data_IF_608224254915
#
_entry.id   IF_608224254915
#
_cell.length_a   1.000
_cell.length_b   1.000
_cell.length_c   1.000
_cell.angle_alpha   90.00
_cell.angle_beta   90.00
_cell.angle_gamma   90.00
#
_symmetry.space_group_name_H-M   'P 1'
#
loop_
_entity.id
_entity.type
_entity.pdbx_description
1 polymer ?
#
# COMPACT_ATOMS: atom_id res chain seq x y z
N UNK A 1 -4.56 12.21 -8.96
CA UNK A 1 -3.89 11.21 -8.22
C UNK A 1 -4.84 9.39 -8.08
N UNK A 2 -3.60 8.62 -7.68
CA UNK A 2 -4.29 7.13 -7.75
C UNK A 2 -5.61 6.80 -8.47
N UNK A 3 -5.26 7.53 -10.08
CA UNK A 3 -6.60 7.06 -10.65
C UNK A 3 -6.74 5.07 -11.80
N UNK A 4 -5.54 4.54 -11.61
CA UNK A 4 -5.10 3.61 -11.91
C UNK A 4 -5.94 3.00 -11.08
N UNK A 5 -5.27 2.20 -9.48
CA UNK A 5 -5.82 1.92 -8.41
C UNK A 5 -7.64 2.34 -8.69
N UNK A 6 -8.38 2.91 -8.28
CA UNK A 6 -9.68 3.41 -8.04
C UNK A 6 -10.36 2.79 -9.48
N UNK A 7 -9.66 3.11 -10.60
CA UNK A 7 -10.25 2.08 -11.76
C UNK A 7 -10.02 0.67 -11.59
N UNK A 8 -8.93 0.25 -11.60
CA UNK A 8 -9.06 -1.11 -10.76
C UNK A 8 -10.43 -1.65 -9.85
N UNK A 9 -10.17 -1.10 -8.66
CA UNK A 9 -10.96 -1.18 -7.69
C UNK A 9 -12.28 -1.37 -8.18
N UNK A 10 -13.28 -0.07 -9.11
CA UNK A 10 -14.17 -0.29 -9.66
C UNK A 10 -14.59 -1.23 -10.79
N UNK A 11 -13.38 -1.87 -11.60
CA UNK A 11 -13.65 -2.80 -12.62
C UNK A 11 -14.22 -4.04 -11.41
N UNK A 12 -13.51 -4.30 -10.74
CA UNK A 12 -14.02 -5.38 -9.65
C UNK A 12 -14.68 -5.63 -8.64
N UNK A 13 -15.66 -4.56 -8.61
CA UNK A 13 -16.79 -4.33 -7.82
C UNK A 13 -16.78 -3.72 -6.47
N UNK A 14 -15.14 -3.80 -6.03
CA UNK A 14 -14.98 -3.22 -4.72
C UNK A 14 -15.41 -1.43 -4.72
N UNK A 15 -14.92 -0.68 -5.34
CA UNK A 15 -15.61 0.87 -5.40
C UNK A 15 -16.22 1.03 -6.53
N UNK A 16 -17.46 1.72 -5.77
CA UNK A 16 -18.58 2.30 -6.82
C UNK A 16 -17.57 3.83 -7.11
N UNK A 17 -17.56 4.46 -8.23
CA UNK A 17 -17.52 5.80 -8.55
C UNK A 17 -18.06 7.13 -8.10
N UNK A 18 -17.90 7.63 -7.68
CA UNK A 18 -18.59 9.10 -7.15
C UNK A 18 -19.63 9.17 -7.97
N UNK A 19 -19.43 9.58 -9.50
CA UNK A 19 -20.11 9.73 -10.50
C UNK A 19 -21.38 8.85 -10.70
N UNK A 20 -21.28 7.41 -10.51
CA UNK A 20 -22.54 6.66 -10.47
C UNK A 20 -23.18 6.07 -8.94
N UNK A 21 -23.27 7.13 -7.91
CA UNK A 21 -23.77 6.81 -6.92
C UNK A 21 -24.90 8.65 -7.03
N UNK A 22 -24.74 8.85 -8.15
CA UNK A 22 -25.56 10.36 -7.98
C UNK A 22 -26.74 9.89 -8.72
N UNK A 23 -27.19 8.98 -9.56
CA UNK A 23 -28.22 8.33 -9.72
C UNK A 23 -28.59 6.65 -8.97
N UNK A 24 -29.65 6.82 -8.03
CA UNK A 24 -30.43 6.14 -7.58
C UNK A 24 -30.23 4.29 -8.42
N UNK A 25 -30.51 4.02 -9.78
CA UNK A 25 -30.46 3.40 -10.75
C UNK A 25 -28.93 2.70 -10.63
N UNK A 26 -28.35 3.91 -10.95
CA UNK A 26 -26.71 3.01 -11.37
C UNK A 26 -26.38 2.90 -10.30
N UNK A 27 -26.35 3.13 -8.64
CA UNK A 27 -26.15 2.78 -7.87
C UNK A 27 -26.41 1.24 -7.64
N UNK A 28 -27.47 1.21 -7.78
CA UNK A 28 -28.41 -0.20 -7.58
C UNK A 28 -28.02 -1.23 -8.57
N UNK A 29 -27.65 -0.74 -9.34
CA UNK A 29 -27.23 -1.79 -10.80
C UNK A 29 -25.65 -2.04 -10.13
N UNK A 30 -24.77 -1.48 -9.72
CA UNK A 30 -23.34 -1.58 -9.51
C UNK A 30 -23.39 -2.03 -8.33
N UNK A 31 -24.27 -2.45 -7.82
CA UNK A 31 -24.45 -2.59 -5.82
C UNK A 31 -24.57 -4.66 -6.50
N UNK A 32 -25.54 -4.94 -7.14
CA UNK A 32 -25.87 -5.79 -7.66
C UNK A 32 -24.70 -6.87 -8.63
N UNK A 33 -23.68 -5.65 -9.60
CA UNK A 33 -22.65 -6.31 -10.31
C UNK A 33 -21.51 -6.55 -9.01
N UNK A 34 -20.94 -5.73 -8.12
CA UNK A 34 -20.42 -5.81 -6.98
C UNK A 34 -20.36 -7.32 -5.85
N UNK A 35 -21.48 -7.13 -5.87
CA UNK A 35 -22.16 -8.83 -5.02
C UNK A 35 -21.94 -9.70 -6.24
N UNK A 36 -22.06 -9.40 -7.40
CA UNK A 36 -22.18 -11.01 -8.73
C UNK A 36 -20.24 -10.94 -8.45
N UNK A 37 -19.54 -10.28 -9.05
CA UNK A 37 -18.21 -10.32 -8.68
C UNK A 37 -17.23 -11.07 -7.56
N UNK A 38 -17.54 -10.41 -6.32
CA UNK A 38 -17.03 -10.58 -5.10
C UNK A 38 -17.48 -11.78 -4.60
N UNK A 39 -18.92 -12.14 -4.78
CA UNK A 39 -19.04 -13.71 -4.24
C UNK A 39 -18.05 -15.05 -4.55
N UNK A 40 -17.62 -14.91 -5.99
CA UNK A 40 -16.96 -16.00 -6.11
C UNK A 40 -15.95 -16.03 -5.18
N UNK A 41 -15.11 -14.87 -5.30
CA UNK A 41 -13.79 -14.61 -3.82
C UNK A 41 -13.76 -15.17 -2.42
N UNK A 42 -15.07 -14.94 -2.05
CA UNK A 42 -15.82 -15.20 -0.55
C UNK A 42 -15.92 -16.64 -0.40
N UNK A 43 -16.77 -17.36 -1.68
CA UNK A 43 -17.23 -18.93 -1.65
C UNK A 43 -16.09 -19.45 -2.26
N UNK A 44 -14.91 -19.56 -2.61
CA UNK A 44 -13.91 -20.01 -2.68
C UNK A 44 -12.76 -20.17 -1.23
N UNK A 45 -13.01 -18.87 -0.36
CA UNK A 45 -12.34 -18.76 0.87
C UNK A 45 -12.81 -20.16 1.69
N UNK A 46 -14.25 -19.88 1.81
CA UNK A 46 -15.25 -20.66 2.61
C UNK A 46 -15.10 -22.35 2.20
N UNK A 47 -15.15 -22.41 0.93
CA UNK A 47 -14.71 -23.18 0.45
C UNK A 47 -13.51 -24.49 0.52
N UNK A 48 -12.34 -23.62 0.74
CA UNK A 48 -11.43 -24.04 1.35
C UNK A 48 -11.17 -24.26 2.61
N UNK A 49 -11.55 -22.87 3.92
CA UNK A 49 -11.83 -22.90 4.91
C UNK A 49 -12.59 -24.60 5.68
N UNK A 50 -13.34 -24.99 4.62
CA UNK A 50 -14.43 -26.14 5.06
C UNK A 50 -13.72 -27.53 4.90
N UNK A 51 -12.84 -27.47 3.18
CA UNK A 51 -12.50 -28.57 3.44
C UNK A 51 -10.97 -28.53 4.39
N UNK A 52 -10.27 -27.60 4.88
CA UNK A 52 -8.91 -27.71 6.01
C UNK A 52 -9.56 -28.13 7.29
N UNK A 53 -10.96 -27.76 7.99
CA UNK A 53 -11.13 -28.25 9.01
C UNK A 53 -12.17 -29.69 9.00
N UNK A 54 -13.36 -30.10 8.05
CA UNK A 54 -13.45 -31.32 7.54
C UNK A 54 -13.25 -32.31 7.27
N UNK A 55 -11.88 -32.08 6.69
CA UNK A 55 -11.39 -32.86 5.78
C UNK A 55 -10.12 -33.80 6.55
N UNK A 56 -9.94 -34.84 6.54
CA UNK A 56 -8.71 -35.77 7.32
C UNK A 56 -7.73 -35.58 6.48
N UNK A 57 -6.76 -35.01 6.70
CA UNK A 57 -5.24 -35.17 5.90
C UNK A 57 -4.22 -35.21 6.22
N UNK A 58 -3.35 -35.29 5.92
CA UNK A 58 -2.11 -35.87 6.35
C UNK A 58 -1.35 -34.61 6.84
N UNK A 59 -0.16 -34.40 7.64
CA UNK A 59 0.41 -33.40 8.26
C UNK A 59 0.74 -32.56 7.12
N UNK A 60 1.99 -33.14 6.38
CA UNK A 60 1.90 -32.47 4.99
C UNK A 60 1.06 -31.56 4.43
N UNK A 61 -0.22 -31.85 3.80
CA UNK A 61 -1.16 -31.62 2.98
C UNK A 61 -2.51 -30.59 3.62
N UNK A 62 -1.87 -30.50 5.10
CA UNK A 62 -2.74 -29.80 6.01
C UNK A 62 -1.99 -28.52 6.00
N UNK A 63 -0.44 -28.92 5.95
CA UNK A 63 0.16 -27.11 6.31
C UNK A 63 -0.08 -26.72 4.71
N UNK A 64 0.33 -27.47 3.79
CA UNK A 64 0.12 -26.88 2.47
C UNK A 64 -1.49 -26.17 2.56
N UNK A 65 -2.56 -26.87 2.79
CA UNK A 65 -3.88 -25.96 2.75
C UNK A 65 -3.89 -25.29 3.86
N UNK A 66 -3.33 -25.22 4.88
CA UNK A 66 -3.91 -24.27 6.04
C UNK A 66 -2.73 -22.67 5.48
N UNK A 67 -1.64 -22.80 4.59
CA UNK A 67 -1.22 -21.58 4.57
C UNK A 67 -1.80 -20.73 3.29
N UNK A 68 -2.33 -21.52 2.54
CA UNK A 68 -3.19 -21.10 0.92
C UNK A 68 -4.52 -20.81 1.88
N UNK A 69 -5.29 -21.07 2.70
CA UNK A 69 -6.65 -20.44 3.22
C UNK A 69 -6.43 -19.82 4.19
N UNK A 70 -4.89 -19.00 4.60
CA UNK A 70 -4.54 -18.56 5.41
C UNK A 70 -4.34 -17.07 4.23
N UNK A 71 -3.55 -17.34 3.47
CA UNK A 71 -3.06 -16.62 2.01
C UNK A 71 -4.70 -15.40 1.51
N UNK A 72 -5.56 -16.55 1.09
CA UNK A 72 -6.44 -16.37 0.27
C UNK A 72 -7.56 -15.83 1.36
N UNK A 73 -7.81 -16.05 2.51
CA UNK A 73 -8.49 -15.57 3.75
C UNK A 73 -8.05 -14.16 4.09
N UNK A 74 -6.70 -13.53 3.88
CA UNK A 74 -6.43 -12.64 4.08
C UNK A 74 -6.39 -11.15 2.76
N UNK A 75 -6.98 -11.98 2.16
CA UNK A 75 -7.08 -11.22 0.68
C UNK A 75 -8.66 -10.83 0.82
N UNK A 76 -9.13 -11.49 1.03
CA UNK A 76 -10.54 -11.23 1.42
C UNK A 76 -10.81 -10.08 2.41
N UNK A 77 -10.18 -10.58 3.62
CA UNK A 77 -9.69 -9.45 4.43
C UNK A 77 -9.79 -8.39 4.09
N UNK A 78 -8.80 -8.26 3.37
CA UNK A 78 -8.17 -7.03 3.15
C UNK A 78 -9.38 -5.84 2.32
N UNK A 79 -9.83 -7.38 1.22
CA UNK A 79 -11.38 -6.45 0.48
C UNK A 79 -12.38 -6.08 0.84
N UNK A 80 -12.91 -7.01 2.68
CA UNK A 80 -13.27 -6.39 3.33
C UNK A 80 -13.11 -4.80 4.32
N UNK A 81 -12.00 -5.05 4.74
CA UNK A 81 -11.43 -3.75 5.28
C UNK A 81 -11.47 -2.56 4.33
N UNK A 82 -11.33 -2.42 3.01
CA UNK A 82 -11.68 -1.44 1.86
C UNK A 82 -12.95 -0.90 1.96
N UNK A 83 -13.77 -2.09 2.29
CA UNK A 83 -15.45 -1.42 2.23
C UNK A 83 -15.86 -1.26 3.03
N UNK A 84 -15.24 -1.46 4.10
CA UNK A 84 -15.73 -0.74 5.86
C UNK A 84 -15.02 0.19 5.92
N UNK A 85 -13.50 0.92 5.32
CA UNK A 85 -12.88 2.12 5.49
C UNK A 85 -12.92 3.11 4.85
N UNK A 86 -14.20 2.52 3.62
CA UNK A 86 -14.33 3.46 2.51
C UNK A 86 -14.69 5.00 2.87
N UNK A 87 -15.57 5.18 3.83
CA UNK A 87 -15.20 6.68 3.99
C UNK A 87 -14.15 7.43 4.67
N UNK A 88 -12.96 6.99 5.11
CA UNK A 88 -11.84 7.00 5.74
C UNK A 88 -10.65 7.27 4.60
N UNK A 89 -11.05 6.39 3.03
CA UNK A 89 -10.08 6.37 2.06
C UNK A 89 -10.95 7.49 1.23
N UNK A 90 -11.70 7.66 1.05
CA UNK A 90 -12.31 8.94 0.20
C UNK A 90 -11.97 10.31 1.24
N UNK A 91 -11.85 10.22 2.81
CA UNK A 91 -11.81 11.32 3.07
C UNK A 91 -9.78 11.66 2.54
N UNK A 92 -9.38 10.95 2.90
CA UNK A 92 -7.65 10.64 2.13
C UNK A 92 -7.50 11.71 0.83
N UNK A 93 -8.39 10.92 0.10
CA UNK A 93 -7.86 11.48 -1.03
C UNK A 93 -8.58 12.66 -0.83
N UNK A 94 -9.56 12.92 -0.63
CA UNK A 94 -9.75 14.92 -0.53
C UNK A 94 -9.09 15.58 0.23
N UNK A 95 -8.43 14.94 1.23
CA UNK A 95 -7.26 15.54 1.60
C UNK A 95 -5.75 15.97 1.03
N UNK A 96 -5.81 14.96 0.02
CA UNK A 96 -4.83 15.36 -0.93
C UNK A 96 -5.32 16.13 -2.11
N UNK A 97 -6.63 16.44 -1.96
CA UNK A 97 -7.18 17.70 -2.77
C UNK A 97 -7.37 19.37 -2.58
N UNK A 98 -6.89 19.07 -1.20
CA UNK A 98 -6.95 20.49 -0.48
C UNK A 98 -6.17 21.15 -1.20
N UNK A 99 -6.54 22.74 -1.01
CA UNK A 99 -5.75 23.71 -1.82
C UNK A 99 -4.04 23.57 -1.78
N UNK A 100 -3.89 23.54 -0.16
CA UNK A 100 -2.61 23.50 0.50
C UNK A 100 -1.46 22.01 -0.29
N UNK A 101 -2.30 20.99 -0.29
CA UNK A 101 -1.52 19.84 -1.35
C UNK A 101 -1.64 19.80 -2.87
N UNK A 102 -2.08 20.81 -3.67
CA UNK A 102 -1.93 21.21 -4.89
C UNK A 102 -0.82 21.81 -5.43
N UNK A 103 -0.31 21.57 -6.50
CA UNK A 103 1.47 21.88 -6.95
C UNK A 103 1.04 23.19 -7.66
N UNK A 104 1.51 24.25 -6.84
CA UNK A 104 1.60 26.30 -7.58
C UNK A 104 2.43 26.43 -8.36
N UNK A 105 3.04 25.46 -8.70
CA UNK A 105 4.35 25.49 -9.86
C UNK A 105 4.49 24.51 -10.54
N UNK A 106 5.82 24.70 -11.80
CA UNK A 106 6.13 23.69 -12.43
C UNK A 106 6.75 23.26 -11.63
N UNK A 107 7.72 23.53 -11.11
CA UNK A 107 9.02 22.68 -10.04
C UNK A 107 8.17 21.69 -9.10
N UNK A 108 6.66 22.09 -8.00
CA UNK A 108 6.33 21.54 -7.49
C UNK A 108 5.14 20.58 -8.62
N UNK A 109 4.74 20.43 -9.44
CA UNK A 109 4.39 20.20 -10.87
C UNK A 109 5.34 18.70 -11.24
N UNK A 110 6.39 18.99 -11.20
CA UNK A 110 7.56 17.96 -11.23
C UNK A 110 7.31 17.09 -10.54
N UNK A 111 7.62 17.35 -8.88
CA UNK A 111 7.80 16.17 -7.89
C UNK A 111 6.59 15.82 -7.99
N UNK A 112 6.07 16.44 -8.26
CA UNK A 112 4.16 15.44 -7.96
C UNK A 112 4.18 14.18 -9.30
N UNK A 113 4.61 14.63 -10.22
CA UNK A 113 4.58 13.76 -11.70
C UNK A 113 5.35 12.69 -11.75
N UNK A 114 6.57 13.29 -11.03
CA UNK A 114 7.58 11.83 -10.73
C UNK A 114 6.99 10.86 -9.88
N UNK A 115 6.37 10.86 -8.80
CA UNK A 115 5.53 10.11 -8.00
C UNK A 115 4.17 9.55 -8.34
N UNK A 116 3.76 10.22 -9.24
CA UNK A 116 2.65 9.63 -10.00
C UNK A 116 2.94 8.86 -11.01
N UNK A 117 3.99 9.12 -11.94
CA UNK A 117 4.62 7.60 -12.47
C UNK A 117 5.65 7.00 -12.08
N UNK A 118 6.08 6.97 -10.93
CA UNK A 118 6.61 5.89 -10.22
C UNK A 118 5.62 4.91 -9.75
N UNK A 119 4.43 5.40 -9.08
CA UNK A 119 3.35 4.63 -8.33
C UNK A 119 3.01 3.79 -9.76
N UNK A 120 2.50 4.45 -10.60
CA UNK A 120 2.03 3.57 -11.83
C UNK A 120 2.83 2.68 -12.56
N UNK A 121 4.10 2.60 -12.72
CA UNK A 121 4.81 2.01 -12.95
C UNK A 121 5.50 1.16 -12.09
N UNK A 122 5.49 1.18 -10.87
CA UNK A 122 5.79 -0.27 -9.92
C UNK A 122 4.34 -1.00 -9.90
N UNK A 123 2.96 -0.03 -9.51
CA UNK A 123 1.71 -1.40 -9.72
C UNK A 123 1.51 -2.04 -11.11
N UNK A 124 2.08 -1.33 -12.14
CA UNK A 124 1.98 -1.84 -13.59
C UNK A 124 3.24 -3.70 -13.41
N UNK A 125 4.21 -3.32 -12.88
CA UNK A 125 5.31 -4.08 -12.99
C UNK A 125 4.47 -5.23 -11.55
N UNK A 126 4.57 -5.17 -10.74
CA UNK A 126 3.68 -5.82 -9.57
C UNK A 126 2.27 -6.72 -10.29
N UNK A 127 1.62 -6.13 -10.91
CA UNK A 127 0.45 -6.82 -11.39
C UNK A 127 0.85 -7.41 -12.20
N UNK A 128 1.80 -7.39 -13.23
CA UNK A 128 2.26 -8.16 -14.75
C UNK A 128 2.85 -9.79 -13.58
N UNK A 129 3.63 -9.46 -13.02
CA UNK A 129 4.47 -10.18 -12.22
C UNK A 129 3.53 -11.51 -11.53
N UNK A 130 2.44 -11.01 -10.81
CA UNK A 130 1.17 -11.37 -9.73
C UNK A 130 0.36 -12.60 -11.01
N UNK A 131 0.20 -11.31 -11.68
CA UNK A 131 -0.83 -12.32 -13.07
C UNK A 131 -0.11 -13.52 -13.51
N UNK A 132 1.12 -13.48 -14.02
CA UNK A 132 2.44 -13.94 -14.45
C UNK A 132 2.19 -15.46 -13.45
N UNK A 133 2.36 -14.96 -12.28
CA UNK A 133 2.46 -16.34 -11.21
C UNK A 133 1.39 -17.28 -10.82
N UNK A 134 0.47 -16.32 -10.91
CA UNK A 134 -1.01 -17.01 -10.76
C UNK A 134 -1.50 -17.70 -12.36
N UNK A 135 -1.15 -17.20 -13.24
CA UNK A 135 -1.30 -17.93 -14.85
C UNK A 135 -0.61 -19.29 -14.15
N UNK A 136 0.62 -19.27 -13.97
CA UNK A 136 1.53 -20.86 -14.26
C UNK A 136 0.73 -21.23 -13.04
N UNK A 137 0.55 -20.99 -11.79
CA UNK A 137 -0.46 -21.89 -10.39
C UNK A 137 -1.88 -21.95 -11.59
N UNK A 138 -2.35 -21.71 -11.57
CA UNK A 138 -3.34 -22.23 -12.66
C UNK A 138 -3.60 -22.91 -13.85
N UNK A 139 -2.36 -23.10 -14.98
CA UNK A 139 -1.87 -23.97 -15.79
C UNK A 139 -1.36 -25.39 -15.49
N UNK A 140 -0.75 -25.05 -14.42
CA UNK A 140 -0.59 -26.71 -13.47
C UNK A 140 -0.84 -28.11 -13.83
N UNK A 141 -1.93 -27.63 -13.00
CA UNK A 141 -3.02 -29.12 -13.17
C UNK A 141 -3.66 -29.66 -14.63
N UNK A 142 -3.72 -28.25 -15.59
CA UNK A 142 -4.10 -28.72 -16.93
C UNK A 142 -2.77 -29.36 -17.76
N UNK A 143 -1.54 -29.07 -17.67
CA UNK A 143 -0.28 -29.47 -18.50
C UNK A 143 -0.09 -30.85 -17.82
N UNK A 144 -0.13 -30.83 -16.30
CA UNK A 144 -0.01 -32.15 -16.21
C UNK A 144 -1.21 -33.66 -16.36
N UNK A 145 -2.01 -32.78 -16.86
CA UNK A 145 -3.35 -33.92 -17.58
C UNK A 145 -3.97 -34.37 -16.30
N UNK A 146 -3.80 -33.89 -15.07
CA UNK A 146 -4.20 -34.18 -14.17
C UNK A 146 -5.98 -33.91 -13.79
N UNK A 147 -6.67 -34.40 -13.00
CA UNK A 147 -8.29 -34.08 -13.01
C UNK A 147 -8.07 -33.65 -11.66
N UNK A 148 -6.93 -32.28 -11.53
CA UNK A 148 -7.24 -31.93 -9.99
C UNK A 148 -7.59 -30.67 -10.08
N UNK A 149 -8.48 -29.99 -9.14
CA UNK A 149 -8.65 -28.53 -9.06
C UNK A 149 -7.16 -27.78 -8.58
N UNK A 150 -7.15 -26.37 -8.90
CA UNK A 150 -5.82 -25.84 -8.69
C UNK A 150 -5.77 -25.93 -7.16
N UNK A 151 -7.15 -25.96 -6.50
CA UNK A 151 -6.66 -25.27 -4.93
C UNK A 151 -8.04 -26.61 -4.51
N UNK A 152 -6.93 -27.00 -3.22
CA UNK A 152 -7.86 -28.08 -2.38
C UNK A 152 -8.94 -27.38 -2.00
N UNK A 153 -10.15 -28.15 -2.01
CA UNK A 153 -11.30 -27.16 -1.72
C UNK A 153 -12.55 -28.57 -1.62
N UNK A 154 -13.26 -28.25 -0.43
CA UNK A 154 -14.48 -29.50 -0.17
C UNK A 154 -15.77 -29.02 -0.59
N UNK A 155 -16.10 -29.25 -1.99
CA UNK A 155 -17.31 -29.03 -2.64
C UNK A 155 -18.22 -30.25 -2.44
N UNK A 156 -19.80 -29.72 -2.04
CA UNK A 156 -21.18 -30.25 -2.13
C UNK A 156 -20.95 -31.37 -3.34
N UNK A 157 -20.92 -31.54 -4.18
CA UNK A 157 -20.69 -32.26 -5.26
C UNK A 157 -19.70 -33.18 -6.26
N UNK A 158 -20.12 -34.08 -6.54
CA UNK A 158 -18.50 -34.85 -7.14
C UNK A 158 -18.40 -33.96 -8.11
N UNK A 159 -16.55 -34.55 -8.45
CA UNK A 159 -15.86 -34.43 -10.09
C UNK A 159 -16.29 -34.90 -11.10
N UNK A 160 -17.07 -36.01 -10.87
CA UNK A 160 -16.80 -37.31 -12.04
C UNK A 160 -17.62 -36.58 -13.33
N UNK A 161 -17.98 -35.60 -13.06
CA UNK A 161 -18.77 -35.09 -14.80
C UNK A 161 -17.69 -33.70 -15.42
N UNK A 162 -17.63 -34.00 -16.55
CA UNK A 162 -16.73 -33.25 -16.97
C UNK A 162 -17.02 -31.64 -17.19
N UNK A 163 -18.71 -31.82 -17.27
CA UNK A 163 -19.09 -29.98 -17.10
C UNK A 163 -19.03 -29.91 -16.04
N UNK A 164 -19.32 -30.62 -14.92
CA UNK A 164 -19.00 -30.11 -13.05
C UNK A 164 -17.68 -29.55 -12.78
N UNK A 165 -16.58 -30.45 -13.01
CA UNK A 165 -15.24 -30.44 -13.22
C UNK A 165 -15.09 -28.41 -14.16
N UNK A 166 -15.05 -28.52 -15.35
CA UNK A 166 -15.04 -27.66 -15.70
C UNK A 166 -15.70 -25.77 -15.11
N UNK A 167 -16.84 -26.40 -14.68
CA UNK A 167 -17.32 -25.52 -13.97
C UNK A 167 -17.02 -25.03 -12.93
N UNK A 168 -16.21 -25.88 -12.35
CA UNK A 168 -15.75 -25.56 -10.89
C UNK A 168 -14.28 -24.99 -11.27
N UNK A 169 -13.64 -25.82 -12.40
CA UNK A 169 -12.24 -24.89 -12.95
C UNK A 169 -12.56 -23.61 -13.06
N UNK A 170 -13.50 -23.34 -13.85
CA UNK A 170 -13.52 -21.54 -13.86
C UNK A 170 -14.05 -20.85 -12.99
N UNK A 171 -14.86 -21.72 -11.99
CA UNK A 171 -14.59 -20.69 -10.95
C UNK A 171 -13.53 -20.46 -9.70
N UNK A 172 -12.87 -21.00 -9.87
CA UNK A 172 -11.55 -21.25 -9.22
C UNK A 172 -10.48 -20.16 -9.81
N UNK A 173 -10.76 -20.00 -11.14
CA UNK A 173 -9.73 -19.44 -11.75
C UNK A 173 -10.35 -17.78 -11.65
N UNK A 174 -11.61 -18.12 -12.22
CA UNK A 174 -12.17 -16.61 -11.84
C UNK A 174 -11.66 -15.79 -10.43
N UNK A 175 -12.16 -16.91 -9.28
CA UNK A 175 -12.10 -16.61 -7.91
C UNK A 175 -10.12 -16.17 -7.63
N UNK A 176 -9.56 -16.70 -8.33
CA UNK A 176 -8.13 -16.42 -8.44
C UNK A 176 -7.40 -14.98 -8.75
N UNK A 177 -8.02 -15.01 -9.77
CA UNK A 177 -7.85 -13.39 -10.54
C UNK A 177 -8.63 -12.39 -9.67
N UNK A 178 -9.81 -12.24 -8.97
CA UNK A 178 -10.32 -11.52 -7.84
C UNK A 178 -9.43 -11.18 -7.07
N UNK A 179 -9.19 -12.32 -6.34
CA UNK A 179 -7.73 -12.80 -5.03
C UNK A 179 -6.77 -12.08 -5.53
N UNK A 180 -6.06 -11.74 -6.50
CA UNK A 180 -4.84 -11.39 -6.97
C UNK A 180 -4.94 -10.15 -7.50
N UNK A 181 -5.76 -9.84 -7.73
CA UNK A 181 -6.27 -8.47 -8.09
C UNK A 181 -6.93 -7.79 -6.66
N UNK A 182 -7.39 -7.69 -6.09
CA UNK A 182 -7.69 -7.17 -4.72
C UNK A 182 -6.55 -7.29 -4.01
N UNK A 183 -5.76 -8.09 -3.77
CA UNK A 183 -4.31 -8.05 -2.88
C UNK A 183 -3.06 -6.87 -3.65
N UNK A 184 -3.22 -7.12 -4.69
CA UNK A 184 -2.38 -6.08 -5.39
C UNK A 184 -2.93 -4.49 -5.66
N UNK A 185 -4.23 -4.29 -5.66
CA UNK A 185 -4.93 -2.93 -5.72
C UNK A 185 -4.88 -2.33 -4.18
N UNK A 186 -4.99 -3.51 -3.16
CA UNK A 186 -4.68 -2.75 -2.06
C UNK A 186 -3.55 -2.51 -1.97
N UNK A 187 -2.81 -3.08 -2.00
CA UNK A 187 -1.50 -3.16 -1.68
C UNK A 187 -0.70 -1.91 -2.38
N UNK A 188 -1.21 -1.52 -3.61
CA UNK A 188 -0.74 -0.74 -4.62
C UNK A 188 -1.25 0.64 -4.03
N UNK A 189 -2.50 0.64 -3.16
CA UNK A 189 -2.96 2.09 -2.71
C UNK A 189 -2.52 2.24 -1.90
N UNK A 190 -1.98 1.21 -0.55
CA UNK A 190 -1.23 2.12 0.37
C UNK A 190 0.26 2.19 0.01
N UNK A 191 0.74 1.83 -0.67
CA UNK A 191 1.93 2.38 -1.03
C UNK A 191 1.75 3.84 -2.15
N UNK A 192 0.58 4.04 -2.75
CA UNK A 192 0.54 5.04 -3.24
C UNK A 192 0.31 6.07 -2.10
N UNK A 193 -0.50 5.72 -1.90
CA UNK A 193 -0.47 6.89 -0.60
C UNK A 193 0.66 7.46 0.22
N UNK A 194 1.80 5.84 0.42
CA UNK A 194 2.69 6.59 1.18
C UNK A 194 3.59 7.40 0.32
N UNK A 195 3.85 6.66 -0.90
CA UNK A 195 4.52 7.91 -1.68
C UNK A 195 4.16 9.57 -2.21
N UNK A 196 2.42 9.75 -1.75
CA UNK A 196 1.77 11.06 -2.19
C UNK A 196 2.79 11.70 -0.52
N UNK A 197 2.44 11.27 0.72
CA UNK A 197 2.75 11.49 1.56
C UNK A 197 4.58 12.43 1.59
N UNK A 198 5.30 11.48 0.71
CA UNK A 198 6.52 11.58 0.39
C UNK A 198 6.54 12.92 -0.47
N UNK A 199 5.81 12.66 -1.47
CA UNK A 199 5.69 14.01 -2.43
C UNK A 199 5.25 15.58 -1.75
N UNK A 200 4.59 15.30 -1.11
CA UNK A 200 3.84 16.42 0.22
C UNK A 200 5.03 16.75 0.86
N UNK A 201 5.72 15.84 1.69
CA UNK A 201 7.00 16.72 2.05
C UNK A 201 8.04 17.13 1.53
N UNK A 202 8.39 16.57 0.20
CA UNK A 202 9.50 16.87 -0.57
C UNK A 202 8.94 18.85 -1.15
N UNK A 203 7.69 18.72 -1.63
CA UNK A 203 6.90 20.15 -2.03
C UNK A 203 6.82 20.83 -0.61
N UNK A 204 6.82 20.87 0.47
CA UNK A 204 6.31 21.19 2.04
C UNK A 204 8.22 21.74 2.27
N UNK A 205 9.19 21.17 1.72
CA UNK A 205 10.26 21.45 1.86
C UNK A 205 10.86 22.75 1.00
N UNK A 206 10.75 22.30 -0.44
CA UNK A 206 10.72 23.34 -1.45
C UNK A 206 9.74 24.60 -1.10
N UNK A 207 8.71 24.79 -0.52
CA UNK A 207 8.21 25.39 0.19
C UNK A 207 8.53 26.64 0.95
N UNK A 208 9.10 25.73 1.95
CA UNK A 208 10.25 26.69 3.08
C UNK A 208 11.12 27.13 2.34
N UNK A 209 11.73 26.79 1.65
CA UNK A 209 13.18 27.27 1.02
C UNK A 209 12.94 28.80 -0.34
N UNK A 210 11.82 28.19 -0.77
CA UNK A 210 11.37 29.68 -1.56
C UNK A 210 10.56 30.69 -0.72
N UNK A 211 10.39 30.32 0.23
CA UNK A 211 9.90 31.44 1.17
C UNK A 211 10.70 32.02 2.36
N UNK A 212 11.50 31.38 2.37
CA UNK A 212 12.71 33.02 2.60
C UNK A 212 13.67 32.96 2.12
N UNK A 213 14.29 32.64 0.34
CA UNK A 213 14.42 33.37 -0.88
C UNK A 213 13.47 34.50 -0.81
N UNK A 214 12.31 33.85 -1.00
CA UNK A 214 11.25 35.43 -1.32
C UNK A 214 11.58 36.53 -0.20
N UNK A 215 11.51 36.35 1.02
CA UNK A 215 11.73 36.72 2.20
C UNK A 215 13.11 37.87 1.97
N UNK A 216 14.02 37.46 1.91
CA UNK A 216 15.57 37.76 1.30
C UNK A 216 15.74 38.84 0.94
N UNK A 217 15.32 38.42 -0.15
CA UNK A 217 15.45 39.58 -1.65
C UNK A 217 14.32 40.53 -1.45
N UNK A 218 13.27 40.49 -0.86
CA UNK A 218 12.17 41.30 -0.40
C UNK A 218 12.94 42.56 0.28
N UNK A 219 13.33 42.47 1.70
CA UNK A 219 14.61 42.81 2.49
C UNK A 219 15.40 43.63 2.04
N UNK A 220 16.71 42.92 0.91
CA UNK A 220 17.20 43.71 0.58
C UNK A 220 16.79 44.07 -0.86
N UNK A 221 15.43 44.66 -1.43
CA UNK A 221 15.06 45.72 -2.21
C UNK A 221 14.59 46.48 -1.04
N UNK A 222 13.71 46.32 0.04
CA UNK A 222 13.77 47.52 1.02
C UNK A 222 14.78 48.48 1.05
N UNK A 223 16.11 47.48 2.02
CA UNK A 223 17.12 48.30 1.96
C UNK A 223 17.57 49.39 0.47
N UNK A 224 17.52 48.68 -0.51
CA UNK A 224 17.85 49.54 -1.58
C UNK A 224 17.45 50.69 -1.93
N UNK A 225 15.83 50.69 -1.36
CA UNK A 225 15.16 51.49 -1.73
C UNK A 225 14.93 52.90 -0.66
N UNK A 226 15.24 52.75 0.27
CA UNK A 226 15.43 53.93 1.37
C UNK A 226 13.59 54.02 2.19
N UNK A 227 12.72 53.03 1.66
CA UNK A 227 11.73 53.00 1.94
C UNK A 227 10.84 52.29 2.96
N UNK A 228 10.73 53.22 4.19
CA UNK A 228 10.21 52.94 5.67
C UNK A 228 8.69 52.08 5.12
N UNK A 229 9.07 50.83 4.77
CA UNK A 229 7.93 49.84 4.61
C UNK A 229 7.72 48.72 5.07
N UNK A 230 7.93 48.96 6.61
CA UNK A 230 7.93 47.81 7.55
C UNK A 230 6.32 47.28 7.98
N UNK A 231 5.67 48.03 8.05
CA UNK A 231 3.84 46.89 7.89
C UNK A 231 3.58 46.24 6.70
N UNK A 232 4.05 46.53 5.35
CA UNK A 232 3.76 45.41 4.24
C UNK A 232 4.79 44.54 4.50
N UNK A 233 6.04 44.52 4.76
CA UNK A 233 6.74 42.98 5.00
C UNK A 233 6.46 42.03 6.01
N UNK A 234 6.15 43.10 7.00
CA UNK A 234 5.71 41.94 8.41
C UNK A 234 4.37 41.55 7.96
N UNK A 235 3.28 42.10 6.95
CA UNK A 235 2.24 41.24 6.44
C UNK A 235 2.62 40.11 5.95
N UNK A 236 2.98 40.42 4.96
CA UNK A 236 4.08 39.12 3.99
C UNK A 236 4.39 38.21 4.83
N UNK A 237 5.42 38.45 5.64
CA UNK A 237 5.83 37.54 6.51
C UNK A 237 4.55 36.52 7.18
N UNK A 238 3.95 36.83 8.01
CA UNK A 238 2.47 36.68 8.74
C UNK A 238 2.06 35.36 8.07
N UNK A 239 1.38 36.37 6.33
CA UNK A 239 0.97 35.53 5.79
C UNK A 239 1.37 34.50 5.14
N UNK A 240 2.76 34.52 5.28
CA UNK A 240 4.01 33.07 4.51
C UNK A 240 4.08 31.95 5.72
N UNK A 241 4.32 32.45 6.90
CA UNK A 241 4.68 31.63 7.79
C UNK A 241 3.32 30.55 8.40
N UNK A 242 2.19 31.55 7.93
CA UNK A 242 0.51 30.81 8.00
C UNK A 242 0.55 29.50 7.28
N UNK A 243 0.47 30.10 5.73
CA UNK A 243 0.51 28.87 5.03
C UNK A 243 1.72 27.85 5.16
N UNK A 244 2.86 28.41 5.66
CA UNK A 244 3.87 27.27 5.79
C UNK A 244 3.33 26.39 6.71
N UNK A 245 2.82 27.05 8.06
CA UNK A 245 2.62 25.86 9.26
C UNK A 245 1.43 25.55 8.91
N UNK A 246 0.37 26.08 8.19
CA UNK A 246 -1.05 24.89 8.08
C UNK A 246 -0.87 23.99 6.83
N UNK A 247 0.30 23.87 5.92
CA UNK A 247 0.17 23.13 5.21
C UNK A 247 1.46 21.60 5.75
N UNK A 248 2.45 22.14 6.53
CA UNK A 248 3.05 21.60 7.89
C UNK A 248 1.87 20.26 8.46
N UNK A 249 1.20 20.93 9.55
CA UNK A 249 -0.18 20.55 10.24
C UNK A 249 -0.78 19.81 9.16
N UNK A 250 -1.43 19.84 8.29
CA UNK A 250 -2.32 18.89 7.18
C UNK A 250 -1.34 18.13 7.33
N UNK A 251 -0.20 18.12 6.42
CA UNK A 251 0.89 16.71 6.09
C UNK A 251 0.34 15.45 7.02
N UNK A 252 0.92 16.43 8.50
CA UNK A 252 1.24 15.28 9.48
C UNK A 252 -0.36 14.70 10.09
N UNK A 253 -1.46 15.64 9.99
CA UNK A 253 -2.98 14.61 10.03
C UNK A 253 -3.27 14.10 8.79
N UNK A 254 -2.74 14.38 7.69
CA UNK A 254 -2.95 13.40 6.15
C UNK A 254 -2.08 11.73 7.00
N UNK A 255 -1.28 11.59 7.52
CA UNK A 255 0.03 10.74 7.62
C UNK A 255 -0.82 10.07 9.14
N UNK A 256 -1.58 10.71 9.85
CA UNK A 256 -1.97 10.13 11.26
C UNK A 256 -3.41 9.66 10.70
N UNK A 257 -4.19 10.11 9.52
CA UNK A 257 -5.42 9.56 9.00
C UNK A 257 -5.09 8.57 8.26
N UNK A 258 -3.38 8.50 7.56
CA UNK A 258 -3.37 7.25 6.84
C UNK A 258 -3.29 5.82 7.53
N UNK A 259 -2.65 6.11 8.66
CA UNK A 259 -2.01 4.94 9.56
C UNK A 259 -3.64 4.84 10.57
N UNK A 260 -4.44 5.59 10.43
CA UNK A 260 -5.93 4.92 11.12
C UNK A 260 -6.82 4.42 10.15
N UNK A 261 -6.30 4.71 9.14
CA UNK A 261 -7.02 4.02 8.18
C UNK A 261 -6.75 2.68 7.43
N UNK A 262 -5.52 2.40 7.71
CA UNK A 262 -4.84 0.86 7.15
C UNK A 262 -3.95 0.55 8.40
N UNK A 263 -3.90 0.40 9.51
CA UNK A 263 -3.26 -0.19 10.48
C UNK A 263 -3.63 -1.37 10.43
N UNK A 264 -5.19 -2.12 10.72
CA UNK A 264 -5.40 -2.98 10.20
C UNK A 264 -4.70 -3.97 9.12
N UNK A 265 -4.86 -3.59 8.41
CA UNK A 265 -4.23 -3.87 7.00
C UNK A 265 -2.48 -4.39 6.79
N UNK A 266 -2.34 -3.48 7.32
CA UNK A 266 -0.55 -3.41 6.85
C UNK A 266 -0.21 -4.25 8.24
N UNK A 267 -0.56 -4.08 9.73
CA UNK A 267 -0.33 -5.37 10.63
C UNK A 267 -0.58 -7.04 9.81
N UNK A 268 -1.48 -7.00 9.51
CA UNK A 268 -2.09 -8.34 8.76
C UNK A 268 -1.00 -8.69 7.47
N UNK A 269 -0.40 -7.80 6.83
CA UNK A 269 0.32 -7.78 5.97
C UNK A 269 1.84 -8.44 6.25
N UNK A 270 2.25 -7.68 7.38
CA UNK A 270 3.43 -8.15 8.31
C UNK A 270 3.81 -9.30 8.59
N UNK A 271 2.14 -9.93 9.47
CA UNK A 271 2.59 -11.02 9.61
C UNK A 271 1.93 -12.51 8.65
N UNK A 272 1.42 -12.29 7.63
CA UNK A 272 1.05 -13.07 6.30
C UNK A 272 2.41 -13.38 5.58
N UNK A 273 2.85 -12.54 5.82
CA UNK A 273 3.89 -12.35 4.54
C UNK A 273 5.27 -12.72 5.42
N UNK A 274 5.42 -12.71 6.89
CA UNK A 274 6.13 -13.63 7.43
C UNK A 274 6.24 -14.94 7.56
N UNK A 275 5.15 -15.41 7.84
CA UNK A 275 4.56 -17.04 7.81
C UNK A 275 4.82 -17.29 6.52
N UNK A 276 3.97 -17.17 5.36
CA UNK A 276 4.35 -17.02 3.62
C UNK A 276 5.17 -17.38 3.31
N UNK A 277 6.89 -16.68 3.63
CA UNK A 277 8.18 -16.31 3.53
C UNK A 277 8.51 -17.31 3.82
N UNK A 278 8.36 -18.06 5.38
CA UNK A 278 8.98 -19.00 6.30
C UNK A 278 8.70 -20.33 5.57
N UNK A 279 7.24 -20.52 5.44
CA UNK A 279 7.07 -21.46 4.34
C UNK A 279 7.30 -22.20 2.93
N UNK A 280 7.12 -20.87 2.51
CA UNK A 280 7.86 -20.94 0.93
C UNK A 280 9.55 -21.59 0.74
N UNK A 281 10.33 -20.80 1.87
CA UNK A 281 11.55 -21.02 2.20
C UNK A 281 11.72 -22.88 2.22
N UNK A 282 11.04 -23.13 3.29
CA UNK A 282 10.78 -24.32 3.97
C UNK A 282 10.69 -25.59 2.85
N UNK A 283 9.40 -25.14 1.85
CA UNK A 283 8.87 -26.04 1.02
C UNK A 283 10.02 -26.01 0.02
N UNK A 284 11.04 -25.22 -0.36
CA UNK A 284 12.36 -25.26 -0.95
C UNK A 284 13.28 -26.17 -0.81
N UNK A 285 13.32 -26.48 0.38
CA UNK A 285 14.39 -27.11 1.44
C UNK A 285 14.02 -28.37 1.31
N UNK A 286 12.67 -29.18 1.29
CA UNK A 286 12.22 -30.60 0.71
C UNK A 286 12.75 -30.64 -0.50
N UNK A 287 12.97 -31.57 -0.87
CA UNK A 287 13.34 -32.03 -2.19
C UNK A 287 12.36 -31.61 -3.08
N UNK A 288 11.99 -31.10 -3.84
CA UNK A 288 11.17 -31.04 -5.20
C UNK A 288 11.34 -31.63 -6.11
N UNK A 289 10.24 -32.85 -6.37
CA UNK A 289 10.50 -33.82 -7.10
C UNK A 289 10.68 -33.44 -8.53
N UNK A 290 10.29 -31.86 -9.04
CA UNK A 290 10.53 -31.55 -10.40
C UNK A 290 11.40 -30.32 -10.44
N UNK A 291 11.88 -29.76 -11.46
CA UNK A 291 12.37 -28.42 -11.45
C UNK A 291 10.77 -27.49 -12.23
N UNK A 292 10.03 -27.62 -12.48
CA UNK A 292 8.58 -26.92 -12.63
C UNK A 292 8.25 -26.72 -11.08
N UNK A 293 8.58 -27.46 -10.12
CA UNK A 293 8.13 -26.94 -8.82
C UNK A 293 8.80 -25.92 -8.74
N UNK A 294 10.10 -26.21 -8.40
CA UNK A 294 11.34 -25.24 -7.94
C UNK A 294 11.23 -24.07 -8.64
N UNK A 295 11.17 -23.89 -9.94
CA UNK A 295 10.46 -22.55 -10.78
C UNK A 295 9.80 -22.07 -10.44
N UNK A 296 8.42 -22.55 -9.80
CA UNK A 296 7.26 -22.12 -9.82
C UNK A 296 7.40 -21.62 -7.87
N UNK A 297 7.94 -22.18 -7.25
CA UNK A 297 8.18 -21.64 -6.29
C UNK A 297 9.05 -20.78 -5.81
N UNK A 298 10.35 -20.72 -6.38
CA UNK A 298 11.13 -19.44 -6.53
C UNK A 298 10.70 -18.61 -7.06
N UNK A 299 9.75 -18.40 -8.27
CA UNK A 299 9.18 -17.48 -8.86
C UNK A 299 8.09 -16.78 -7.80
N UNK A 300 7.48 -17.41 -7.17
CA UNK A 300 6.15 -17.44 -6.00
C UNK A 300 7.16 -16.63 -4.79
N UNK A 301 7.99 -16.72 -4.30
CA UNK A 301 8.91 -16.82 -3.62
C UNK A 301 9.48 -14.82 -3.63
N UNK A 302 9.39 -14.96 -5.06
CA UNK A 302 10.28 -13.80 -5.40
C UNK A 302 9.24 -12.72 -5.27
N UNK A 303 7.97 -13.16 -6.02
CA UNK A 303 6.84 -12.09 -6.11
C UNK A 303 6.65 -11.57 -4.59
N UNK A 304 6.30 -12.41 -3.76
CA UNK A 304 6.06 -12.15 -1.70
C UNK A 304 7.34 -11.11 -1.58
N UNK A 305 8.08 -11.57 -1.30
CA UNK A 305 9.29 -10.76 -0.90
C UNK A 305 9.88 -9.43 -1.76
N UNK A 306 9.21 -9.39 -2.87
CA UNK A 306 9.72 -8.25 -3.47
C UNK A 306 8.30 -7.03 -3.08
N UNK A 307 6.66 -7.67 -3.25
CA UNK A 307 5.82 -6.78 -2.53
C UNK A 307 6.31 -6.28 -1.32
N UNK A 308 6.39 -7.05 -0.57
CA UNK A 308 6.70 -6.73 1.19
C UNK A 308 8.00 -5.75 1.30
N UNK A 309 9.30 -6.04 0.16
CA UNK A 309 10.15 -5.07 0.36
C UNK A 309 9.50 -3.19 -0.08
N UNK A 310 8.85 -3.35 -1.24
CA UNK A 310 8.62 -2.27 -1.57
C UNK A 310 7.82 -1.42 -0.72
N UNK A 311 6.71 -2.26 0.11
CA UNK A 311 5.85 -1.92 1.42
C UNK A 311 6.62 -1.66 2.46
N UNK A 312 7.46 -1.98 3.08
CA UNK A 312 9.02 -1.42 3.89
C UNK A 312 9.65 -0.71 3.39
N UNK A 313 9.80 -0.33 1.69
CA UNK A 313 10.81 0.65 1.15
C UNK A 313 10.23 2.32 1.63
N UNK A 314 8.29 2.14 1.01
CA UNK A 314 8.11 3.13 0.85
C UNK A 314 7.45 3.97 2.10
N UNK A 315 7.79 3.07 3.38
CA UNK A 315 7.50 3.32 4.60
C UNK A 315 8.60 4.10 5.15
N UNK A 316 9.32 3.53 5.04
CA UNK A 316 10.93 3.97 5.69
C UNK A 316 11.48 5.09 4.64
N UNK A 317 10.69 5.36 3.72
CA UNK A 317 11.01 6.46 3.04
C UNK A 317 10.10 7.80 3.39
N UNK A 318 8.57 7.36 3.89
CA UNK A 318 8.47 8.38 4.68
C UNK A 318 8.62 8.77 5.59
N UNK A 319 9.49 7.99 6.72
CA UNK A 319 10.16 8.48 7.75
C UNK A 319 11.61 8.76 7.19
N UNK A 320 12.05 8.80 6.25
CA UNK A 320 13.22 9.23 6.07
C UNK A 320 13.10 10.79 5.49
N UNK A 321 12.18 11.41 4.64
CA UNK A 321 11.45 12.15 3.90
C UNK A 321 11.27 13.20 5.04
N UNK A 322 10.58 12.69 5.96
CA UNK A 322 10.08 13.78 7.12
C UNK A 322 11.31 13.97 8.49
N UNK A 323 12.51 12.97 8.66
CA UNK A 323 13.67 13.64 8.98
C UNK A 323 14.34 14.27 8.20
N UNK A 324 14.60 14.29 7.24
CA UNK A 324 15.44 15.57 6.42
C UNK A 324 15.00 16.59 5.79
N UNK A 325 13.30 17.23 6.15
CA UNK A 325 12.29 17.75 6.36
C UNK A 325 13.17 18.86 6.85
N UNK A 326 12.91 18.02 8.93
CA UNK A 326 13.66 18.97 9.79
C UNK A 326 14.75 19.83 9.44
N UNK A 327 16.20 18.77 9.05
CA UNK A 327 17.27 19.01 8.51
C UNK A 327 17.42 20.24 7.69
N UNK A 328 16.81 19.94 6.70
CA UNK A 328 16.41 20.81 5.71
C UNK A 328 15.97 22.15 6.01
N UNK A 329 14.84 22.62 6.96
CA UNK A 329 14.64 23.70 7.69
C UNK A 329 15.79 24.32 8.59
N UNK A 330 16.07 23.63 9.17
CA UNK A 330 17.63 23.49 10.10
C UNK A 330 18.45 24.49 9.74
N UNK A 331 18.84 24.48 8.55
CA UNK A 331 20.21 25.01 7.71
C UNK A 331 19.89 26.08 7.34
N UNK A 332 18.62 26.32 7.18
CA UNK A 332 17.66 28.10 6.30
C UNK A 332 18.24 29.11 7.18
N UNK A 333 18.60 30.16 6.62
CA UNK A 333 19.12 30.94 7.29
C UNK A 333 18.14 32.24 7.66
N UNK A 334 17.32 31.62 9.22
CA UNK A 334 16.10 32.61 9.62
C UNK A 334 16.68 33.92 10.29
N UNK A 335 18.03 34.46 10.38
CA UNK A 335 18.51 35.41 10.66
C UNK A 335 17.84 36.57 10.60
N UNK A 336 17.27 37.15 9.18
CA UNK A 336 16.65 38.29 8.46
C UNK A 336 15.22 38.35 8.85
N UNK A 337 14.60 37.34 9.18
CA UNK A 337 13.25 37.63 9.21
C UNK A 337 13.33 38.14 10.90
N UNK A 338 11.84 38.87 11.04
CA UNK A 338 11.02 39.08 12.22
C UNK A 338 11.36 38.02 13.47
N UNK A 339 11.50 39.05 14.51
CA UNK A 339 11.37 37.82 15.56
C UNK A 339 9.94 36.77 15.90
N UNK A 340 8.99 36.98 15.41
CA UNK A 340 7.39 36.84 15.09
C UNK A 340 7.63 35.44 14.43
N UNK A 341 8.34 35.79 13.03
CA UNK A 341 8.55 34.64 12.73
C UNK A 341 9.58 33.29 12.73
N UNK A 342 10.54 33.99 13.46
CA UNK A 342 11.45 33.24 14.01
C UNK A 342 10.65 31.99 15.04
N UNK A 343 10.34 32.65 15.79
CA UNK A 343 8.92 32.06 17.10
C UNK A 343 8.64 31.01 16.60
N UNK A 344 7.22 30.84 15.59
CA UNK A 344 6.63 30.41 14.67
C UNK A 344 7.25 29.30 13.97
N UNK A 345 8.92 29.47 13.50
CA UNK A 345 9.29 28.46 12.84
C UNK A 345 9.87 28.01 13.82
N UNK A 346 10.86 27.78 15.20
CA UNK A 346 10.72 27.42 16.05
C UNK A 346 10.17 25.89 16.78
N UNK A 347 8.71 26.59 16.75
CA UNK A 347 7.69 25.87 17.06
C UNK A 347 7.70 24.60 15.55
N UNK A 348 7.61 24.89 14.59
CA UNK A 348 7.34 23.81 13.02
C UNK A 348 8.55 23.00 13.39
N UNK A 349 9.69 23.47 13.42
CA UNK A 349 11.06 22.48 13.69
C UNK A 349 10.91 21.61 14.98
N UNK A 350 10.53 22.12 15.88
CA UNK A 350 10.15 21.42 17.50
C UNK A 350 9.19 19.78 17.31
N UNK A 351 8.20 20.37 15.97
CA UNK A 351 7.26 19.22 15.79
C UNK A 351 7.78 18.69 14.85
N UNK A 352 8.63 18.84 13.71
CA UNK A 352 8.99 18.03 12.97
C UNK A 352 10.63 17.43 12.78
N UNK A 353 11.25 18.11 14.19
CA UNK A 353 12.14 16.87 14.96
C UNK A 353 11.30 15.62 15.77
N UNK A 354 10.32 15.45 15.44
CA UNK A 354 9.54 14.34 15.70
C UNK A 354 9.11 13.66 14.39
N UNK A 355 9.79 12.27 13.53
CA UNK A 355 9.36 12.03 12.58
C UNK A 355 8.43 11.54 12.19
N UNK A 356 7.64 11.32 11.46
CA UNK A 356 6.70 10.49 10.56
C UNK A 356 6.78 9.37 10.88
N UNK A 357 6.67 8.21 11.60
CA UNK A 357 6.72 6.83 11.32
C UNK A 357 5.08 6.03 11.23
N UNK A 358 5.40 5.62 10.08
CA UNK A 358 3.98 4.66 9.34
C UNK A 358 3.94 3.46 10.43
N UNK A 359 3.33 3.76 11.55
CA UNK A 359 3.32 2.64 12.45
C UNK A 359 2.04 2.01 12.81
N UNK A 360 1.46 0.95 13.40
CA UNK A 360 0.70 0.16 12.87
C UNK A 360 0.53 -0.50 14.40
N UNK A 361 -0.26 0.15 15.25
CA UNK A 361 -0.56 -0.17 16.84
C UNK A 361 0.93 0.10 17.58
N UNK A 362 0.99 -0.87 18.52
CA UNK A 362 2.70 -0.61 19.29
C UNK A 362 3.58 -1.04 19.02
N UNK A 363 3.66 -1.57 18.18
CA UNK A 363 4.65 -2.65 17.73
C UNK A 363 5.23 -3.02 16.56
N UNK A 364 4.27 -2.65 15.30
CA UNK A 364 4.71 -2.94 14.10
C UNK A 364 5.31 -1.80 13.22
N UNK A 365 6.37 -0.94 12.72
CA UNK A 365 6.92 0.03 12.05
C UNK A 365 7.01 -0.53 10.33
N UNK A 366 6.93 0.18 9.53
CA UNK A 366 6.77 -0.46 8.25
C UNK A 366 8.38 0.71 7.80
N UNK A 367 9.65 -0.61 7.96
CA UNK A 367 10.87 -0.36 7.86
C UNK A 367 11.35 -1.44 7.31
N UNK A 368 12.78 -1.06 6.87
CA UNK A 368 13.96 -1.83 5.71
C UNK A 368 14.26 -3.01 7.00
N UNK A 369 14.46 -2.39 8.13
CA UNK A 369 15.15 -3.23 9.28
C UNK A 369 13.76 -4.21 9.69
N UNK A 370 12.67 -4.04 9.67
CA UNK A 370 11.71 -4.51 9.70
C UNK A 370 11.30 -5.68 8.74
N UNK A 371 11.61 -5.60 7.38
CA UNK A 371 12.05 -6.15 6.24
C UNK A 371 12.92 -7.68 6.81
N UNK A 372 14.33 -7.07 6.70
CA UNK A 372 15.01 -7.60 7.02
C UNK A 372 14.93 -8.33 8.27
N UNK A 373 14.57 -8.23 9.72
CA UNK A 373 14.51 -8.57 10.72
C UNK A 373 13.42 -9.84 10.49
N UNK A 374 12.14 -10.08 9.06
CA UNK A 374 11.67 -11.17 8.93
C UNK A 374 12.18 -11.96 7.98
N UNK A 375 12.27 -11.67 6.83
CA UNK A 375 13.67 -12.38 6.06
C UNK A 375 14.64 -13.66 7.33
N UNK A 376 15.78 -12.79 8.24
CA UNK A 376 16.06 -13.38 9.03
C UNK A 376 15.65 -14.29 9.94
N UNK A 377 14.34 -14.05 10.31
CA UNK A 377 13.22 -14.61 11.24
C UNK A 377 12.85 -15.76 10.64
N UNK A 378 12.46 -16.15 9.48
CA UNK A 378 12.26 -17.09 8.17
C UNK A 378 13.29 -18.16 7.96
N UNK A 379 14.81 -17.50 7.62
CA UNK A 379 15.51 -18.31 7.57
C UNK A 379 16.48 -19.00 8.67
N UNK A 380 16.06 -18.23 9.64
CA UNK A 380 16.25 -18.68 11.44
C UNK A 380 15.01 -20.42 11.72
N UNK A 381 13.78 -20.40 11.41
CA UNK A 381 12.75 -21.04 11.33
C UNK A 381 13.38 -21.69 10.76
N UNK A 382 13.35 -21.82 9.36
CA UNK A 382 13.51 -22.91 8.68
C UNK A 382 15.07 -23.57 8.78
N UNK A 383 16.22 -23.26 9.30
CA UNK A 383 17.42 -23.75 9.97
C UNK A 383 16.75 -24.99 11.14
N UNK A 384 15.78 -24.27 12.12
CA UNK A 384 15.30 -25.04 13.47
C UNK A 384 14.81 -26.25 12.42
N UNK A 385 13.68 -26.05 11.52
CA UNK A 385 12.78 -26.93 10.94
C UNK A 385 13.14 -28.75 10.28
N UNK A 386 14.83 -27.42 9.26
CA UNK A 386 15.33 -28.56 9.14
C UNK A 386 16.44 -29.79 10.19
N UNK A 387 16.48 -28.58 10.99
CA UNK A 387 17.96 -29.79 11.97
C UNK A 387 16.74 -30.14 13.25
N UNK A 388 15.26 -30.55 13.25
CA UNK A 388 14.40 -31.13 14.21
C UNK A 388 13.60 -32.36 13.24
N UNK A 389 13.27 -31.84 12.23
CA UNK A 389 12.48 -32.54 10.75
C UNK A 389 13.82 -33.54 10.24
#
# INVERSE_FOLDING_TARGET
MLELQFKVLSSIGFWCPRSWSSSGLTEKLYRCYSVLLVTPMYSLVLCQAAGLLLTRQSFDEFNETFFIVLSTGFAAFKGSCDLWNRAKIIRLVDMFSEPFCLPRCQRESGIQKTYDQMCRKIEIILLCVVEFTAGVFLLGPLISHSRELPYKVLLPYDLNDTLIFSLSYVHQTFSCIIITVVTMTNNALIVGFMMQLCSQLDILKLRFRKASDKIKEHLEKEVASEKLSNRTSKQMEVQIIRELAQHHLHTYNLAETFCETFHGTIVGEFCINSLVICVSVYKLSLNAETIAEILFNVLYLTCIMGEFLIYCYYGNEVTYKSTTFFEAIAVIDWNPMSKEFKKNIIFIMSRASKPIFISCGAYVYLTLESFMAVVKLSFSVFNVLKSTL
#
